data_IF_201509840335
#
_entry.id   IF_201509840335
#
_cell.length_a   1.000
_cell.length_b   1.000
_cell.length_c   1.000
_cell.angle_alpha   90.00
_cell.angle_beta   90.00
_cell.angle_gamma   90.00
#
_symmetry.space_group_name_H-M   'P 1'
#
loop_
_entity.id
_entity.type
_entity.pdbx_description
1 polymer ?
#
# COMPACT_ATOMS: atom_id res chain seq x y z
N UNK A 1 3.21 30.76 2.20
CA UNK A 1 4.10 30.10 2.28
C UNK A 1 4.08 28.68 3.52
N UNK A 2 5.15 29.54 4.22
CA UNK A 2 5.08 28.54 5.79
C UNK A 2 3.46 28.36 6.30
N UNK A 3 2.50 29.54 7.02
CA UNK A 3 1.49 29.34 7.39
C UNK A 3 1.22 28.30 6.93
N UNK A 4 0.03 27.98 5.79
CA UNK A 4 -0.27 26.61 5.42
C UNK A 4 0.77 25.75 5.58
N UNK A 5 1.82 25.32 5.39
CA UNK A 5 2.55 24.19 5.70
C UNK A 5 2.60 23.83 6.82
N UNK A 6 2.75 24.87 7.86
CA UNK A 6 2.63 24.81 9.57
C UNK A 6 1.35 24.04 9.87
N UNK A 7 -0.08 24.10 9.37
CA UNK A 7 -1.13 24.03 9.46
C UNK A 7 -1.54 22.04 8.74
N UNK A 8 -0.64 22.56 8.33
CA UNK A 8 -0.95 20.61 7.60
C UNK A 8 -0.08 19.70 8.59
N UNK A 9 1.45 20.54 8.79
CA UNK A 9 2.00 19.68 9.78
C UNK A 9 1.08 19.20 10.79
N UNK A 10 0.70 19.99 11.65
CA UNK A 10 -0.10 20.36 12.83
C UNK A 10 -1.37 19.11 13.00
N UNK A 11 -2.09 19.26 11.44
CA UNK A 11 -3.27 18.62 11.66
C UNK A 11 -2.70 17.05 11.13
N UNK A 12 -1.29 16.55 10.04
CA UNK A 12 -0.93 15.68 9.95
C UNK A 12 -0.54 14.74 11.29
N UNK A 13 0.52 15.68 12.48
CA UNK A 13 0.32 15.27 13.85
C UNK A 13 -0.39 14.89 14.74
N UNK A 14 -1.78 15.46 14.53
CA UNK A 14 -3.00 15.47 15.59
C UNK A 14 -3.49 13.76 14.75
N UNK A 15 -3.40 13.92 13.58
CA UNK A 15 -3.88 12.79 13.30
C UNK A 15 -3.29 11.53 13.63
N UNK A 16 -1.98 11.48 13.55
CA UNK A 16 -0.82 10.35 14.06
C UNK A 16 -0.81 10.06 15.16
N UNK A 17 -0.95 11.01 16.04
CA UNK A 17 -1.09 10.81 17.75
C UNK A 17 -2.58 9.93 17.49
N UNK A 18 -3.68 10.72 17.10
CA UNK A 18 -5.40 10.28 17.42
C UNK A 18 -5.06 8.30 16.79
N UNK A 19 -4.26 7.94 15.60
CA UNK A 19 -3.69 6.80 14.77
C UNK A 19 -3.35 6.04 15.90
N UNK A 20 -2.42 6.15 16.97
CA UNK A 20 -2.08 5.87 17.70
C UNK A 20 -2.43 5.45 19.16
N UNK A 21 -3.28 6.49 19.71
CA UNK A 21 -4.31 6.48 20.97
C UNK A 21 -5.58 5.20 20.39
N UNK A 22 -5.86 5.29 19.16
CA UNK A 22 -6.95 4.24 18.50
C UNK A 22 -5.97 2.77 18.95
N UNK A 23 -4.76 2.64 18.34
CA UNK A 23 -4.51 1.53 18.06
C UNK A 23 -4.31 1.00 20.00
N UNK A 24 -3.81 1.72 21.05
CA UNK A 24 -3.37 1.82 22.21
C UNK A 24 -4.43 1.19 22.86
N UNK A 25 -5.82 1.44 21.91
CA UNK A 25 -7.27 1.25 22.74
C UNK A 25 -8.12 -0.03 22.67
N UNK A 26 -7.36 -0.28 21.23
CA UNK A 26 -8.09 -1.49 21.17
C UNK A 26 -7.24 -2.52 21.53
N UNK A 27 -5.62 -2.78 21.44
CA UNK A 27 -4.81 -3.32 22.17
C UNK A 27 -4.94 -3.68 23.73
N UNK A 28 -5.56 -2.37 24.58
CA UNK A 28 -6.19 -2.33 26.17
C UNK A 28 -7.21 -3.34 26.23
N UNK A 29 -8.13 -2.80 25.55
CA UNK A 29 -9.44 -3.30 25.24
C UNK A 29 -10.07 -5.06 24.90
N UNK A 30 -9.14 -5.38 24.02
CA UNK A 30 -9.37 -6.43 22.71
C UNK A 30 -7.93 -7.33 23.21
N UNK A 31 -7.26 -7.00 23.67
CA UNK A 31 -6.04 -7.65 24.05
C UNK A 31 -5.31 -8.48 22.73
N UNK A 32 -4.73 -9.30 22.82
CA UNK A 32 -3.83 -10.17 21.21
C UNK A 32 -5.31 -10.85 21.21
N UNK A 33 -6.28 -11.26 20.70
CA UNK A 33 -6.99 -11.28 20.03
C UNK A 33 -7.22 -11.79 18.35
N UNK A 34 -7.88 -12.62 18.03
CA UNK A 34 -8.22 -12.46 15.99
C UNK A 34 -8.95 -11.51 16.01
N UNK A 35 -9.48 -10.77 16.55
CA UNK A 35 -10.41 -9.48 16.29
C UNK A 35 -9.52 -8.17 15.96
N UNK A 36 -8.54 -8.06 16.97
CA UNK A 36 -7.61 -7.11 17.54
C UNK A 36 -6.12 -7.30 15.77
N UNK A 37 -5.80 -8.51 15.56
CA UNK A 37 -5.24 -8.68 14.53
C UNK A 37 -5.87 -8.51 13.28
N UNK A 38 -7.11 -9.06 13.11
CA UNK A 38 -7.54 -9.15 11.97
C UNK A 38 -7.65 -7.22 11.58
N UNK A 39 -8.24 -6.76 12.40
CA UNK A 39 -7.94 -5.13 12.66
C UNK A 39 -6.95 -4.61 11.85
N UNK A 40 -5.88 -4.49 13.20
CA UNK A 40 -4.30 -3.99 12.18
C UNK A 40 -3.67 -4.62 11.19
N UNK A 41 -4.25 -5.80 10.78
CA UNK A 41 -4.44 -6.23 9.21
C UNK A 41 -4.81 -5.69 8.12
N UNK A 42 -6.22 -5.24 8.06
CA UNK A 42 -6.88 -4.35 7.25
C UNK A 42 -6.40 -3.01 7.25
N UNK A 43 -6.17 -2.30 8.24
CA UNK A 43 -5.33 -1.30 8.63
C UNK A 43 -4.09 -0.96 7.97
N UNK A 44 -3.32 -2.49 7.44
CA UNK A 44 -2.23 -1.96 7.31
C UNK A 44 -2.31 -1.78 5.62
N UNK A 45 -3.61 -2.75 5.04
CA UNK A 45 -3.72 -2.82 3.70
C UNK A 45 -3.95 -1.47 3.29
N UNK A 46 -5.13 -0.94 3.66
CA UNK A 46 -5.26 0.49 3.87
C UNK A 46 -4.05 1.59 3.83
N UNK A 47 -3.43 1.55 4.31
CA UNK A 47 -2.34 2.33 4.84
C UNK A 47 -1.08 2.13 3.61
N UNK A 48 -1.05 0.99 3.07
CA UNK A 48 -0.28 0.82 2.01
C UNK A 48 -0.90 1.33 0.38
N UNK A 49 -1.92 1.56 0.67
CA UNK A 49 -2.47 2.23 -0.63
C UNK A 49 -2.51 3.80 -0.71
N UNK A 50 -2.57 4.06 0.64
CA UNK A 50 -2.53 5.34 0.77
C UNK A 50 -1.19 6.08 0.51
N UNK A 51 0.00 5.31 0.97
CA UNK A 51 1.01 5.66 1.13
C UNK A 51 1.38 5.30 -0.55
N UNK A 52 1.18 4.49 -1.23
CA UNK A 52 0.78 4.44 -2.93
C UNK A 52 0.96 5.39 -3.34
N UNK A 53 -0.72 6.18 -3.67
CA UNK A 53 -1.50 6.54 -4.42
C UNK A 53 -1.18 7.80 -3.78
N UNK A 54 -2.16 8.00 -2.61
CA UNK A 54 -1.78 9.38 -2.05
C UNK A 54 -0.70 10.62 -1.16
N UNK A 55 0.17 9.70 -0.67
CA UNK A 55 1.66 10.64 -0.44
C UNK A 55 2.58 10.31 -1.89
N UNK A 56 2.16 9.94 -2.99
CA UNK A 56 2.53 9.99 -4.18
C UNK A 56 3.82 9.53 -4.24
N UNK A 57 3.94 8.22 -3.91
CA UNK A 57 5.02 7.56 -3.48
C UNK A 57 5.38 6.69 -5.88
N UNK A 58 3.93 6.51 -6.07
CA UNK A 58 3.60 5.97 -7.40
C UNK A 58 3.66 7.61 -7.82
N UNK A 59 3.25 8.71 -7.77
CA UNK A 59 2.79 9.76 -8.69
C UNK A 59 4.55 10.48 -8.49
N UNK A 60 5.13 10.35 -7.68
CA UNK A 60 6.84 10.61 -7.83
C UNK A 60 8.01 10.26 -8.53
N UNK A 61 7.80 8.85 -8.91
CA UNK A 61 8.92 7.65 -9.26
C UNK A 61 7.76 7.61 -10.88
N UNK A 62 6.84 6.95 -10.91
CA UNK A 62 6.21 6.66 -12.34
C UNK A 62 5.66 8.05 -13.18
N UNK A 63 5.28 8.95 -12.50
CA UNK A 63 5.02 9.96 -13.52
C UNK A 63 6.32 10.83 -14.56
N UNK A 64 7.23 10.59 -13.68
CA UNK A 64 8.48 11.18 -14.06
C UNK A 64 9.25 10.33 -15.45
N UNK A 65 9.60 8.73 -14.80
CA UNK A 65 9.23 7.52 -15.96
C UNK A 65 8.69 7.44 -17.38
N UNK A 66 7.47 7.83 -17.01
CA UNK A 66 6.66 7.75 -18.27
C UNK A 66 6.80 8.64 -19.37
N UNK A 67 6.59 9.68 -18.83
CA UNK A 67 7.00 11.40 -19.30
C UNK A 67 8.16 11.02 -20.63
N UNK A 68 9.34 10.58 -19.52
CA UNK A 68 10.45 10.27 -20.25
C UNK A 68 10.03 9.53 -20.79
N UNK A 69 9.74 8.26 -21.12
CA UNK A 69 9.85 7.08 -22.15
C UNK A 69 8.88 7.95 -23.43
N UNK A 70 7.42 8.75 -23.24
CA UNK A 70 7.04 9.21 -23.91
C UNK A 70 7.55 10.28 -25.14
N UNK A 71 8.80 10.81 -24.52
CA UNK A 71 9.11 12.07 -25.30
C UNK A 71 10.81 11.39 -25.52
N UNK A 72 11.47 10.09 -25.07
CA UNK A 72 12.20 9.62 -26.54
C UNK A 72 11.86 8.67 -26.87
N UNK A 73 10.81 8.12 -26.78
CA UNK A 73 10.00 6.86 -27.65
C UNK A 73 9.31 6.82 -28.22
N UNK A 74 8.37 8.07 -28.00
CA UNK A 74 7.08 7.92 -28.30
C UNK A 74 5.77 7.42 -27.38
N UNK A 75 4.47 7.54 -27.36
CA UNK A 75 3.57 7.28 -26.59
C UNK A 75 3.46 5.74 -26.67
N UNK A 76 3.62 5.40 -27.53
CA UNK A 76 3.40 4.07 -27.96
C UNK A 76 4.28 3.15 -26.70
N UNK A 77 5.36 3.63 -26.62
CA UNK A 77 6.40 2.65 -25.69
C UNK A 77 6.23 3.51 -24.33
N UNK A 78 5.70 4.25 -24.14
CA UNK A 78 5.02 4.85 -22.68
C UNK A 78 4.23 4.20 -22.33
N UNK A 79 2.58 4.00 -22.81
CA UNK A 79 2.04 3.18 -22.37
C UNK A 79 2.18 1.59 -22.64
N UNK A 80 3.16 1.12 -23.21
CA UNK A 80 4.10 -0.03 -23.20
C UNK A 80 4.53 -0.37 -21.68
N UNK A 81 5.36 0.46 -21.20
CA UNK A 81 5.61 0.82 -19.92
C UNK A 81 4.95 0.44 -18.73
N UNK A 82 3.68 1.47 -18.75
CA UNK A 82 2.56 1.18 -18.13
C UNK A 82 2.32 -0.07 -17.70
N UNK A 83 1.68 -1.16 -19.17
CA UNK A 83 0.72 -2.02 -19.28
C UNK A 83 2.23 -3.02 -18.71
N UNK A 84 3.52 -3.13 -18.58
CA UNK A 84 4.53 -3.90 -18.37
C UNK A 84 4.37 -3.76 -16.69
N UNK A 85 4.50 -2.39 -16.61
CA UNK A 85 4.40 -2.34 -15.01
C UNK A 85 3.04 -3.16 -14.01
N UNK A 86 1.39 -2.79 -14.99
CA UNK A 86 0.63 -3.53 -14.15
C UNK A 86 0.74 -4.52 -14.79
N UNK A 87 1.56 -5.23 -15.56
CA UNK A 87 1.44 -6.61 -15.53
C UNK A 87 2.30 -7.64 -14.41
N UNK A 88 3.41 -6.41 -13.97
CA UNK A 88 4.07 -7.21 -12.66
C UNK A 88 3.02 -7.55 -11.78
N UNK A 89 2.91 -5.94 -11.35
CA UNK A 89 1.93 -5.55 -10.07
C UNK A 89 0.94 -7.19 -10.13
N UNK A 90 0.43 -6.98 -11.05
CA UNK A 90 -0.97 -8.50 -11.36
C UNK A 90 -0.22 -9.53 -11.03
N UNK A 91 1.05 -9.98 -12.08
CA UNK A 91 1.53 -11.19 -11.48
C UNK A 91 2.15 -11.56 -10.17
N UNK A 92 2.58 -10.31 -9.32
CA UNK A 92 3.13 -10.23 -8.05
C UNK A 92 1.71 -11.10 -7.14
N UNK A 93 0.37 -9.99 -7.19
CA UNK A 93 -0.66 -10.35 -6.51
C UNK A 93 -1.08 -11.57 -6.74
N UNK A 94 -1.34 -11.93 -7.76
CA UNK A 94 -1.84 -13.58 -8.42
C UNK A 94 -0.63 -14.22 -8.04
N UNK A 95 0.31 -14.11 -7.97
CA UNK A 95 1.50 -15.11 -7.18
C UNK A 95 1.34 -15.68 -5.86
N UNK A 96 1.22 -14.30 -4.86
CA UNK A 96 0.71 -14.25 -3.52
C UNK A 96 -0.94 -15.15 -3.13
N UNK A 97 -1.83 -14.54 -4.37
CA UNK A 97 -3.20 -14.97 -3.69
C UNK A 97 -3.00 -16.31 -3.78
N UNK A 98 -2.30 -17.19 -5.30
CA UNK A 98 -2.25 -18.39 -5.52
C UNK A 98 -1.38 -19.34 -4.48
N UNK A 99 -0.36 -18.50 -3.06
CA UNK A 99 0.24 -19.79 -2.57
C UNK A 99 -0.62 -20.22 -1.47
N UNK A 100 -1.72 -19.15 -0.90
CA UNK A 100 -2.58 -18.86 -0.51
C UNK A 100 -3.51 -20.19 -0.37
N UNK A 101 -4.11 -20.07 -1.69
CA UNK A 101 -4.76 -21.37 -2.26
C UNK A 101 -3.87 -22.89 -2.07
N UNK A 102 -3.02 -22.93 -2.75
CA UNK A 102 -2.31 -23.95 -1.98
C UNK A 102 -1.76 -24.83 -0.94
N UNK A 103 -1.79 -23.48 0.24
CA UNK A 103 -1.21 -23.75 1.25
C UNK A 103 -1.92 -24.72 2.19
N UNK A 104 -3.39 -25.34 2.43
CA UNK A 104 -3.95 -26.80 2.53
C UNK A 104 -3.61 -28.01 2.11
N UNK A 105 -3.82 -27.70 1.08
CA UNK A 105 -3.10 -28.95 0.05
C UNK A 105 -1.44 -29.28 0.58
N UNK A 106 -0.67 -28.32 0.81
CA UNK A 106 0.67 -28.61 1.12
C UNK A 106 0.66 -29.10 2.71
N UNK A 107 -0.05 -28.81 3.35
CA UNK A 107 -0.15 -29.32 4.51
C UNK A 107 -0.65 -30.73 4.57
N UNK A 108 -2.00 -30.68 4.02
CA UNK A 108 -2.32 -32.68 3.86
C UNK A 108 -0.90 -33.50 3.18
N UNK A 109 -0.22 -33.23 2.72
CA UNK A 109 0.60 -34.06 2.11
C UNK A 109 1.92 -34.16 3.17
N UNK A 110 1.90 -33.22 3.98
CA UNK A 110 3.11 -33.43 4.55
C UNK A 110 2.41 -33.89 6.32
N UNK A 111 1.72 -34.38 6.34
CA UNK A 111 0.61 -35.34 7.53
C UNK A 111 0.97 -36.80 7.09
#
# INVERSE_FOLDING_TARGET
MFKSSIGTMIITMISRILGLLRGSLIAYYFGSSYVTDAYFSAFKISNFFRQLLGEGALGNTFIPLYNQKCEQEGEEKGRDYIFSVLNLVFYLVLSSVWEQFFYPIRLLILL
#
